data_IF_784701583495
#
_entry.id   IF_784701583495
#
_cell.length_a   1.000
_cell.length_b   1.000
_cell.length_c   1.000
_cell.angle_alpha   90.00
_cell.angle_beta   90.00
_cell.angle_gamma   90.00
#
_symmetry.space_group_name_H-M   'P 1'
#
loop_
_entity.id
_entity.type
_entity.pdbx_description
1 polymer ?
#
# COMPACT_ATOMS: atom_id res chain seq x y z
N UNK A 1 -23.68 23.88 11.92
CA UNK A 1 -22.16 23.84 12.19
C UNK A 1 -21.71 22.11 11.62
N UNK A 2 -22.81 20.90 11.34
CA UNK A 2 -22.26 19.77 10.88
C UNK A 2 -22.09 20.16 9.02
N UNK A 3 -23.41 20.73 9.13
CA UNK A 3 -23.45 21.04 7.25
C UNK A 3 -22.45 21.91 6.18
N UNK A 4 -21.86 23.37 7.23
CA UNK A 4 -21.07 23.88 6.70
C UNK A 4 -19.73 23.17 6.60
N UNK A 5 -19.34 22.24 7.16
CA UNK A 5 -17.90 21.42 6.66
C UNK A 5 -18.17 20.88 5.70
N UNK A 6 -19.40 19.68 5.57
CA UNK A 6 -19.65 18.98 4.48
C UNK A 6 -19.98 19.76 2.85
N UNK A 7 -20.30 21.29 3.39
CA UNK A 7 -20.30 21.68 2.46
C UNK A 7 -18.92 22.53 1.63
N UNK A 8 -17.82 22.57 2.51
CA UNK A 8 -16.51 23.17 2.14
C UNK A 8 -15.83 21.80 1.72
N UNK A 9 -16.11 20.52 1.90
CA UNK A 9 -15.52 19.34 1.72
C UNK A 9 -15.79 19.09 0.30
N UNK A 10 -17.44 19.37 -0.10
CA UNK A 10 -18.13 18.93 -1.64
C UNK A 10 -17.62 20.40 -1.89
N UNK A 11 -17.52 21.28 -2.22
CA UNK A 11 -16.71 22.18 -3.25
C UNK A 11 -15.50 22.68 -3.17
N UNK A 12 -14.77 21.88 -2.10
CA UNK A 12 -13.12 21.71 -2.62
C UNK A 12 -13.00 20.24 -3.50
N UNK A 13 -13.67 19.11 -3.54
CA UNK A 13 -13.54 17.91 -3.80
C UNK A 13 -14.48 18.21 -5.47
N UNK A 14 -14.60 18.99 -5.84
CA UNK A 14 -14.91 18.99 -7.39
C UNK A 14 -14.40 17.57 -8.14
N UNK A 15 -15.06 16.99 -9.14
CA UNK A 15 -14.60 15.71 -9.51
C UNK A 15 -13.38 15.58 -10.45
N UNK A 16 -12.17 16.20 -10.70
CA UNK A 16 -11.07 16.88 -10.55
C UNK A 16 -10.24 15.95 -9.60
N UNK A 17 -10.33 16.33 -8.29
CA UNK A 17 -9.71 15.49 -7.29
C UNK A 17 -10.03 14.05 -7.12
N UNK A 18 -11.56 14.11 -7.36
CA UNK A 18 -11.99 12.45 -7.65
C UNK A 18 -10.99 11.67 -8.21
N UNK A 19 -10.91 12.41 -9.81
CA UNK A 19 -10.35 11.42 -10.82
C UNK A 19 -8.81 11.31 -10.34
N UNK A 20 -8.32 12.36 -9.91
CA UNK A 20 -6.51 11.96 -8.82
C UNK A 20 -6.60 11.08 -7.70
N UNK A 21 -7.64 10.61 -6.95
CA UNK A 21 -7.42 9.57 -6.40
C UNK A 21 -7.72 8.80 -6.91
N UNK A 22 -8.75 8.58 -8.02
CA UNK A 22 -8.58 6.91 -8.89
C UNK A 22 -7.76 6.91 -9.41
N UNK A 23 -6.82 7.87 -9.95
CA UNK A 23 -5.22 7.61 -10.69
C UNK A 23 -4.56 7.09 -9.78
N UNK A 24 -4.22 7.61 -8.37
CA UNK A 24 -3.52 7.19 -7.38
C UNK A 24 -4.07 5.59 -6.96
N UNK A 25 -4.90 5.63 -6.74
CA UNK A 25 -5.34 3.63 -6.70
C UNK A 25 -4.74 3.09 -7.42
N UNK A 26 -5.60 3.35 -8.77
CA UNK A 26 -4.57 2.22 -9.94
C UNK A 26 -3.29 2.40 -9.94
N UNK A 27 -2.58 3.57 -9.54
CA UNK A 27 -1.12 3.12 -9.26
C UNK A 27 -0.48 2.39 -8.44
N UNK A 28 -1.09 2.49 -6.91
CA UNK A 28 -1.16 1.90 -6.04
C UNK A 28 -1.28 0.20 -6.35
N UNK A 29 -2.47 -0.05 -6.91
CA UNK A 29 -2.51 -1.26 -7.41
C UNK A 29 -1.33 -2.19 -7.79
N UNK A 30 -1.12 -1.31 -9.11
CA UNK A 30 0.20 -1.92 -10.47
C UNK A 30 1.05 -2.19 -9.61
N UNK A 31 1.70 -1.19 -8.70
CA UNK A 31 2.88 -1.01 -7.57
C UNK A 31 2.86 -2.20 -6.51
N UNK A 32 1.77 -2.41 -5.99
CA UNK A 32 1.10 -3.68 -5.23
C UNK A 32 1.31 -4.77 -6.24
N UNK A 33 0.89 -5.49 -7.30
CA UNK A 33 1.04 -6.62 -7.95
C UNK A 33 2.52 -6.59 -8.25
N UNK A 34 3.28 -5.29 -8.42
CA UNK A 34 4.66 -5.74 -8.69
C UNK A 34 5.90 -6.55 -7.64
N UNK A 35 4.98 -5.80 -6.31
CA UNK A 35 5.97 -5.58 -5.37
C UNK A 35 5.50 -7.27 -4.22
N UNK A 36 4.71 -7.60 -4.72
CA UNK A 36 3.99 -8.83 -4.47
C UNK A 36 4.63 -10.35 -4.65
N UNK A 37 5.40 -9.98 -6.28
CA UNK A 37 5.78 -10.69 -6.83
C UNK A 37 7.57 -10.57 -6.83
N UNK A 38 7.92 -9.25 -6.67
CA UNK A 38 9.24 -9.16 -5.99
C UNK A 38 9.55 -9.96 -4.52
N UNK A 39 8.07 -9.51 -3.76
CA UNK A 39 8.42 -10.44 -2.60
C UNK A 39 8.68 -12.15 -2.41
N UNK A 40 7.53 -12.93 -3.20
CA UNK A 40 7.56 -14.19 -3.70
C UNK A 40 9.32 -14.28 -4.19
N UNK A 41 10.14 -13.64 -5.15
CA UNK A 41 11.33 -14.41 -5.80
C UNK A 41 12.30 -14.10 -4.95
N UNK A 42 12.18 -12.44 -3.65
CA UNK A 42 13.32 -12.70 -2.39
C UNK A 42 13.15 -13.92 -1.92
N UNK A 43 12.28 -14.15 -1.36
CA UNK A 43 11.81 -15.60 -0.34
C UNK A 43 12.54 -16.40 -0.51
N UNK A 44 11.84 -16.91 -2.47
CA UNK A 44 12.66 -17.90 -2.78
C UNK A 44 14.05 -17.93 -2.90
N UNK A 45 14.70 -16.98 -3.50
CA UNK A 45 16.01 -16.76 -3.42
C UNK A 45 16.90 -17.17 -2.17
N UNK A 46 16.00 -16.36 -0.97
CA UNK A 46 16.47 -16.64 0.74
C UNK A 46 16.60 -18.11 1.08
N UNK A 47 15.20 -18.49 0.13
CA UNK A 47 15.19 -19.76 0.73
C UNK A 47 16.41 -21.06 0.07
N UNK A 48 16.52 -20.69 -1.24
CA UNK A 48 18.00 -21.30 -2.02
C UNK A 48 19.14 -21.15 -1.45
N UNK A 49 19.46 -20.43 -0.73
CA UNK A 49 20.70 -20.05 0.22
C UNK A 49 20.68 -20.00 1.64
N UNK A 50 19.24 -20.53 2.09
CA UNK A 50 19.41 -20.31 3.89
C UNK A 50 19.89 -21.55 4.96
N UNK A 51 20.08 -22.77 3.65
CA UNK A 51 21.45 -24.02 4.36
C UNK A 51 22.56 -23.49 4.84
N UNK A 52 23.21 -22.32 3.94
CA UNK A 52 24.36 -21.87 4.31
C UNK A 52 24.43 -20.52 5.35
N UNK A 53 23.91 -20.14 5.62
CA UNK A 53 23.97 -19.09 6.61
C UNK A 53 23.46 -19.39 7.79
N UNK A 54 23.69 -18.53 8.89
CA UNK A 54 23.37 -19.29 10.48
C UNK A 54 21.70 -18.50 10.44
N UNK A 55 21.13 -19.61 11.04
CA UNK A 55 19.92 -19.66 11.43
C UNK A 55 19.26 -18.17 11.93
N UNK A 56 19.89 -17.55 12.58
CA UNK A 56 19.73 -16.28 13.25
C UNK A 56 19.62 -14.97 12.06
N UNK A 57 20.41 -15.14 11.73
CA UNK A 57 20.19 -14.44 10.63
C UNK A 57 19.44 -14.54 8.84
N UNK A 58 18.98 -15.87 8.69
CA UNK A 58 17.96 -16.10 7.78
C UNK A 58 16.70 -15.70 8.79
N UNK A 59 16.11 -15.71 10.11
CA UNK A 59 15.28 -15.32 10.21
C UNK A 59 14.77 -13.45 10.30
N UNK A 60 15.95 -13.10 10.46
CA UNK A 60 16.29 -11.66 10.58
C UNK A 60 15.64 -11.31 8.79
N UNK A 61 16.28 -11.65 8.17
CA UNK A 61 16.43 -11.47 6.96
C UNK A 61 14.60 -12.12 6.50
N UNK A 62 13.97 -12.97 6.78
CA UNK A 62 12.90 -12.85 6.29
C UNK A 62 11.84 -11.85 7.20
N UNK A 63 12.35 -11.52 8.28
CA UNK A 63 11.74 -10.18 8.68
C UNK A 63 11.59 -8.88 8.74
N UNK A 64 12.54 -8.88 8.07
CA UNK A 64 12.94 -7.43 7.03
C UNK A 64 12.12 -7.72 5.52
N UNK A 65 12.21 -8.55 5.32
CA UNK A 65 11.47 -8.73 4.16
C UNK A 65 9.59 -8.44 4.34
N UNK A 66 9.42 -8.73 5.61
CA UNK A 66 8.28 -8.62 5.86
C UNK A 66 7.99 -7.22 6.79
N UNK A 67 8.23 -7.05 6.94
CA UNK A 67 8.82 -5.12 7.32
C UNK A 67 8.71 -4.44 6.13
N UNK A 68 9.17 -4.33 5.38
CA UNK A 68 9.17 -4.01 3.79
C UNK A 68 7.69 -4.12 2.96
N UNK A 69 7.53 -5.35 3.45
CA UNK A 69 6.37 -5.20 2.39
C UNK A 69 4.96 -4.75 3.60
N UNK A 70 5.44 -4.71 4.76
CA UNK A 70 4.55 -4.13 6.02
C UNK A 70 4.13 -2.41 5.12
N UNK A 71 4.83 -1.54 4.46
CA UNK A 71 4.70 -0.60 4.41
C UNK A 71 4.44 -0.33 3.29
N UNK A 72 4.00 -1.29 2.20
CA UNK A 72 3.01 -1.17 1.09
C UNK A 72 1.85 -1.17 1.55
N UNK A 73 1.79 -1.97 2.67
CA UNK A 73 0.20 -2.76 3.14
C UNK A 73 -0.39 -0.90 3.87
N UNK A 74 0.60 -0.53 4.89
CA UNK A 74 0.30 0.96 5.01
C UNK A 74 -0.19 1.88 3.97
N UNK A 75 0.26 2.14 2.54
CA UNK A 75 0.06 2.90 1.79
C UNK A 75 -0.95 2.62 0.75
N UNK A 76 -1.83 1.32 0.84
CA UNK A 76 -3.17 0.74 0.42
C UNK A 76 -4.20 0.99 0.75
N UNK A 77 -4.00 0.92 2.35
CA UNK A 77 -4.64 1.62 3.57
C UNK A 77 -5.08 2.68 3.56
N UNK A 78 -3.90 3.47 3.42
CA UNK A 78 -4.03 5.34 3.30
C UNK A 78 -5.05 5.11 1.92
N UNK A 79 -4.68 4.74 1.06
CA UNK A 79 -5.42 4.71 -0.46
C UNK A 79 -7.10 4.30 -0.41
N UNK A 80 -7.84 3.26 0.51
CA UNK A 80 -8.53 3.05 0.47
C UNK A 80 -9.10 3.76 1.39
N UNK A 81 -8.94 4.43 2.40
CA UNK A 81 -9.65 4.79 3.36
C UNK A 81 -9.86 6.47 2.57
N UNK A 82 -9.31 7.22 1.94
CA UNK A 82 -9.36 8.40 0.64
C UNK A 82 -10.60 7.70 -0.35
N UNK A 83 -10.61 7.00 -0.83
CA UNK A 83 -11.24 6.29 -1.74
C UNK A 83 -12.83 6.26 -0.91
N UNK A 84 -12.84 6.03 0.32
CA UNK A 84 -14.05 6.02 0.95
C UNK A 84 -14.83 7.13 1.38
N UNK A 85 -13.66 7.83 1.47
CA UNK A 85 -14.21 9.21 1.58
C UNK A 85 -14.77 9.74 0.80
N UNK A 86 -14.17 9.36 -0.26
CA UNK A 86 -14.81 10.45 -1.62
C UNK A 86 -16.57 9.71 -1.97
N UNK A 87 -16.55 8.09 -1.62
CA UNK A 87 -18.16 7.25 -2.11
C UNK A 87 -18.70 8.19 -1.42
N UNK A 88 -18.84 8.60 -0.36
CA UNK A 88 -19.69 9.37 0.54
C UNK A 88 -20.04 10.89 0.27
N UNK A 89 -19.40 11.35 -0.97
CA UNK A 89 -19.74 12.69 -0.88
C UNK A 89 -20.13 12.39 -2.35
#
# INVERSE_FOLDING_TARGET
MINELDELLETGFKGREVTLVAEMIHQLDVIEDDTDSMQIRLRQQLMAIESKMNPIDVMFLYKILEWVGGIADQAQRVGARLELMLSRS
#
